data_IF_532067196925
#
_entry.id   IF_532067196925
#
_cell.length_a   1.000
_cell.length_b   1.000
_cell.length_c   1.000
_cell.angle_alpha   90.00
_cell.angle_beta   90.00
_cell.angle_gamma   90.00
#
_symmetry.space_group_name_H-M   'P 1'
#
loop_
_entity.id
_entity.type
_entity.pdbx_description
1 polymer ?
#
# COMPACT_ATOMS: atom_id res chain seq x y z
N UNK A 1 -6.49 15.43 13.61
CA UNK A 1 -6.48 14.02 13.77
C UNK A 1 -5.37 13.53 12.84
N UNK A 2 -4.07 12.63 12.98
CA UNK A 2 -3.81 12.25 14.33
C UNK A 2 -2.79 11.35 13.37
N UNK A 3 -1.37 12.07 14.80
CA UNK A 3 -0.09 10.81 14.82
C UNK A 3 0.29 10.77 13.50
N UNK A 4 1.73 9.96 13.47
CA UNK A 4 2.13 9.00 12.76
C UNK A 4 1.42 7.51 12.74
N UNK A 5 1.06 7.46 11.62
CA UNK A 5 0.48 5.97 11.37
C UNK A 5 1.77 4.74 10.44
N UNK A 6 1.45 3.96 11.50
CA UNK A 6 2.31 2.43 11.08
C UNK A 6 1.01 1.87 10.17
N UNK A 7 1.02 1.86 8.84
CA UNK A 7 -0.37 1.21 8.20
C UNK A 7 0.32 -0.46 7.30
N UNK A 8 -0.67 -1.24 7.95
CA UNK A 8 -0.72 -2.09 7.02
C UNK A 8 -1.85 -2.54 6.44
N UNK A 9 -1.30 -3.33 4.91
CA UNK A 9 -3.05 -3.12 4.41
C UNK A 9 -2.65 -4.32 3.17
N UNK A 10 -3.64 -5.55 3.46
CA UNK A 10 -3.61 -6.85 2.88
C UNK A 10 -4.35 -6.55 1.69
N UNK A 11 -3.71 -7.07 0.46
CA UNK A 11 -4.24 -7.06 -1.21
C UNK A 11 -4.50 -8.06 -1.64
N UNK A 12 -5.55 -8.06 -2.27
CA UNK A 12 -6.08 -9.23 -2.80
C UNK A 12 -5.17 -10.53 -4.11
N UNK A 13 -4.78 -9.76 -4.44
CA UNK A 13 -3.62 -10.92 -5.03
C UNK A 13 -2.45 -10.01 -5.38
N UNK A 14 -1.28 -11.30 -5.82
CA UNK A 14 -0.06 -11.06 -5.85
C UNK A 14 0.56 -10.13 -6.56
N UNK A 15 -0.04 -10.31 -7.99
CA UNK A 15 0.53 -9.21 -8.60
C UNK A 15 0.56 -7.13 -8.40
N UNK A 16 -0.71 -7.62 -6.84
CA UNK A 16 -1.08 -6.36 -7.03
C UNK A 16 0.05 -5.70 -5.68
N UNK A 17 0.42 -6.57 -4.83
CA UNK A 17 2.12 -6.49 -3.95
C UNK A 17 2.93 -6.17 -5.07
N UNK A 18 3.04 -6.52 -6.36
CA UNK A 18 4.09 -6.00 -6.80
C UNK A 18 4.13 -4.85 -7.56
N UNK A 19 3.12 -4.26 -7.91
CA UNK A 19 2.73 -3.15 -8.20
C UNK A 19 2.85 -2.16 -7.11
N UNK A 20 2.24 -2.60 -6.09
CA UNK A 20 2.21 -1.48 -4.21
C UNK A 20 3.82 -1.40 -4.24
N UNK A 21 4.98 -2.26 -4.12
CA UNK A 21 6.19 -2.39 -3.88
C UNK A 21 7.27 -1.41 -4.92
N UNK A 22 6.40 -0.71 -5.77
CA UNK A 22 7.32 -0.09 -6.69
C UNK A 22 7.11 1.58 -5.89
N UNK A 23 6.19 2.00 -5.54
CA UNK A 23 5.42 2.89 -4.81
C UNK A 23 7.04 3.50 -3.36
N UNK A 24 7.62 4.27 -3.89
CA UNK A 24 8.61 4.40 -2.30
C UNK A 24 7.86 4.93 -0.78
N UNK A 25 9.03 3.75 -0.18
CA UNK A 25 8.15 4.01 1.11
C UNK A 25 7.26 2.29 1.24
N UNK A 26 6.66 1.79 0.76
CA UNK A 26 5.92 1.01 0.51
C UNK A 26 6.60 -0.88 0.91
N UNK A 27 6.49 -1.53 1.73
CA UNK A 27 7.04 -2.59 1.82
C UNK A 27 6.58 -3.47 2.05
N UNK A 28 6.74 -4.83 1.10
CA UNK A 28 6.36 -6.20 1.85
C UNK A 28 6.33 -7.15 3.51
N UNK A 29 5.16 -7.51 3.55
CA UNK A 29 5.68 -7.77 5.23
C UNK A 29 5.31 -9.46 5.33
N UNK A 30 6.01 -9.73 5.48
CA UNK A 30 5.70 -11.73 6.05
C UNK A 30 5.74 -12.48 4.67
N UNK A 31 6.64 -11.84 3.34
CA UNK A 31 6.49 -12.72 2.75
C UNK A 31 5.21 -12.82 1.67
N UNK A 32 4.03 -12.61 2.45
CA UNK A 32 2.43 -12.72 2.46
C UNK A 32 1.88 -11.24 1.50
N UNK A 33 0.46 -11.26 1.44
CA UNK A 33 -0.22 -10.41 0.29
C UNK A 33 -0.30 -9.29 1.05
N UNK A 34 1.09 -8.60 1.92
CA UNK A 34 0.47 -7.56 3.03
C UNK A 34 1.41 -6.73 2.64
N UNK A 35 1.56 -5.41 2.74
CA UNK A 35 2.41 -4.24 2.39
C UNK A 35 2.00 -3.21 3.69
N UNK A 36 3.37 -2.68 3.94
CA UNK A 36 3.18 -1.38 4.91
C UNK A 36 4.23 -0.59 4.31
N UNK A 37 3.27 0.64 5.44
CA UNK A 37 4.38 2.14 5.05
C UNK A 37 4.36 3.21 6.44
N UNK A 38 4.83 4.05 6.43
CA UNK A 38 4.37 5.05 7.60
C UNK A 38 4.12 6.28 6.87
N UNK A 39 2.94 6.71 7.47
CA UNK A 39 2.28 8.38 7.25
C UNK A 39 2.00 9.16 8.50
N UNK A 40 2.30 10.06 7.90
CA UNK A 40 2.65 11.23 9.00
C UNK A 40 1.23 11.83 9.33
N UNK A 41 0.28 11.35 8.67
CA UNK A 41 -1.43 11.53 9.61
C UNK A 41 -2.66 10.73 8.65
N UNK A 42 -3.26 10.57 8.33
CA UNK A 42 -4.00 10.02 8.17
C UNK A 42 -4.74 10.86 6.70
N UNK A 43 -4.59 12.15 5.91
CA UNK A 43 -4.67 12.56 4.88
C UNK A 43 -3.52 11.95 4.31
N UNK A 44 -2.38 11.88 4.43
CA UNK A 44 -1.21 11.10 3.89
C UNK A 44 -1.56 9.48 3.53
N UNK A 45 -1.90 9.02 4.89
CA UNK A 45 -2.02 7.62 4.15
C UNK A 45 -3.81 7.19 3.26
N UNK A 46 -4.40 8.47 3.31
CA UNK A 46 -5.27 8.12 2.31
C UNK A 46 -4.75 8.38 1.02
N UNK A 47 -4.16 9.25 0.60
CA UNK A 47 -3.50 9.75 -0.36
C UNK A 47 -2.79 8.45 -1.36
N UNK A 48 -1.81 7.68 0.39
CA UNK A 48 -0.94 6.49 -0.35
C UNK A 48 -2.03 5.19 -0.74
N UNK A 49 -3.13 4.70 0.27
CA UNK A 49 -4.26 3.95 -0.10
C UNK A 49 -4.73 4.11 -1.41
N UNK A 50 -4.94 5.54 -1.97
CA UNK A 50 -5.86 5.85 -3.00
C UNK A 50 -5.17 5.75 -4.72
N UNK A 51 -3.55 5.79 -3.89
CA UNK A 51 -2.51 5.34 -5.22
C UNK A 51 -2.24 3.85 -5.26
N UNK A 52 -2.48 3.27 -4.07
CA UNK A 52 -2.48 1.48 -4.11
C UNK A 52 -3.46 1.13 -4.83
N UNK A 53 -4.89 1.12 -4.56
CA UNK A 53 -5.80 1.03 -5.29
C UNK A 53 -6.18 1.23 -6.65
N UNK A 54 -5.45 2.53 -7.38
CA UNK A 54 -5.41 3.12 -8.70
C UNK A 54 -4.53 1.93 -9.49
N UNK A 55 -3.35 1.68 -8.69
CA UNK A 55 -2.53 0.38 -9.05
C UNK A 55 -3.12 -0.79 -9.24
N UNK A 56 -3.47 -1.22 -7.91
CA UNK A 56 -4.36 -2.31 -8.42
C UNK A 56 -5.12 -2.85 -9.51
N UNK A 57 -5.11 -1.70 -10.04
CA UNK A 57 -7.03 -1.59 -11.13
C UNK A 57 -6.09 -2.11 -12.56
N UNK A 58 -4.22 -2.21 -12.32
CA UNK A 58 -3.94 -2.17 -13.95
C UNK A 58 -3.66 -3.78 -14.09
N UNK A 59 -4.95 -4.09 -13.99
CA UNK A 59 -4.52 -6.02 -14.47
C UNK A 59 -3.85 -6.21 -15.71
N UNK A 60 -2.71 -7.34 -15.81
CA UNK A 60 -1.96 -7.88 -16.45
C UNK A 60 -2.99 -8.73 -16.96
N UNK A 61 -2.86 -8.78 -18.78
CA UNK A 61 -3.47 -9.29 -19.40
C UNK A 61 -3.48 -10.99 -19.65
#
# INVERSE_FOLDING_TARGET
MAGPLDVEVDLYGPYMVDLAVLVPGVTRVGGGRTVAFQAADFGDAYRLISLLVQLASIKPD
#
